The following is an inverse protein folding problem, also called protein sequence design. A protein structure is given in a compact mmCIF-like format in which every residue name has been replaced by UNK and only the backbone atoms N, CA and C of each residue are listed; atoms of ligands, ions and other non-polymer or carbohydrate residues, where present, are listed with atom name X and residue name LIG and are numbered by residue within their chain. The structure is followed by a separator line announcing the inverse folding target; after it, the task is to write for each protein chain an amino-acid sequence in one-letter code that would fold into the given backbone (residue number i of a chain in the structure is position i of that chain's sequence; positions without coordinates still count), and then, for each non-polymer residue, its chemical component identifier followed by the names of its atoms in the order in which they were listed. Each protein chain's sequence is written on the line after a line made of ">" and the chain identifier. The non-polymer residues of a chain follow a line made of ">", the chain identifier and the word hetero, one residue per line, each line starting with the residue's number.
data_IF_187585547297
#
_entry.id   IF_187585547297
#
_cell.length_a   1.000
_cell.length_b   1.000
_cell.length_c   1.000
_cell.angle_alpha   90.00
_cell.angle_beta   90.00
_cell.angle_gamma   90.00
#
_symmetry.space_group_name_H-M   'P 1'
#
loop_
_entity.id
_entity.type
_entity.pdbx_description
1 polymer ?
#
# COMPACT_ATOMS: atom_id res chain seq x y z
N UNK A 1 -35.91 6.70 -3.30
CA UNK A 1 -34.65 5.39 -3.25
C UNK A 1 -34.87 4.53 -3.97
N UNK A 2 -33.52 5.10 -5.21
CA UNK A 2 -33.69 4.33 -6.15
C UNK A 2 -32.63 3.48 -6.78
N UNK A 3 -31.82 2.89 -8.02
CA UNK A 3 -31.52 1.41 -7.57
C UNK A 3 -30.18 1.70 -7.63
N UNK A 4 -29.75 0.94 -6.51
CA UNK A 4 -28.01 0.88 -6.36
C UNK A 4 -27.60 1.44 -5.22
N UNK A 5 -28.47 1.72 -4.39
CA UNK A 5 -28.14 2.63 -2.85
C UNK A 5 -28.15 1.56 -1.56
N UNK A 6 -26.63 1.04 -1.63
CA UNK A 6 -26.24 0.20 -0.56
C UNK A 6 -25.83 1.37 0.36
N UNK A 7 -26.44 1.22 1.78
CA UNK A 7 -26.23 1.95 2.68
C UNK A 7 -24.82 1.84 3.17
N UNK A 8 -23.75 3.06 3.32
CA UNK A 8 -22.23 2.99 3.82
C UNK A 8 -21.97 1.60 4.86
N UNK A 9 -22.62 1.26 5.71
CA UNK A 9 -22.81 0.17 6.83
C UNK A 9 -22.73 -0.52 6.61
N UNK A 10 -23.93 -1.28 5.45
CA UNK A 10 -24.17 -2.31 4.36
C UNK A 10 -22.49 -2.70 3.56
N UNK A 11 -22.48 -1.56 2.85
CA UNK A 11 -21.16 -2.30 2.47
C UNK A 11 -19.82 -2.15 2.52
N UNK A 12 -19.67 -1.35 4.09
CA UNK A 12 -18.65 -2.46 4.74
C UNK A 12 -18.66 -2.72 5.81
N UNK A 13 -19.91 -3.50 6.02
CA UNK A 13 -20.89 -5.17 6.71
C UNK A 13 -20.38 -6.03 5.58
N UNK A 14 -20.60 -5.76 4.06
CA UNK A 14 -20.80 -6.78 3.15
C UNK A 14 -19.10 -6.98 2.92
N UNK A 15 -18.32 -6.39 2.89
CA UNK A 15 -16.45 -6.07 3.07
C UNK A 15 -15.96 -7.11 3.51
N UNK A 16 -16.52 -6.45 5.27
CA UNK A 16 -15.91 -6.78 6.29
C UNK A 16 -16.38 -8.50 6.18
N UNK A 17 -17.18 -8.82 5.93
CA UNK A 17 -17.86 -10.08 5.80
C UNK A 17 -16.93 -10.90 4.82
N UNK A 18 -17.07 -10.23 3.92
CA UNK A 18 -16.15 -11.12 2.22
C UNK A 18 -14.59 -11.39 2.92
N UNK A 19 -13.97 -10.23 3.61
CA UNK A 19 -12.53 -10.67 3.95
C UNK A 19 -12.56 -11.50 4.83
N UNK A 20 -13.13 -11.60 5.85
CA UNK A 20 -13.33 -13.04 6.96
C UNK A 20 -13.65 -14.24 6.43
N UNK A 21 -14.67 -14.54 5.45
CA UNK A 21 -15.06 -15.51 4.87
C UNK A 21 -13.70 -15.80 3.43
N UNK A 22 -13.35 -14.98 2.89
CA UNK A 22 -12.29 -15.51 2.14
C UNK A 22 -10.47 -15.54 2.93
N UNK A 23 -10.68 -15.23 3.63
CA UNK A 23 -9.03 -15.58 4.43
C UNK A 23 -8.16 -16.08 4.03
N UNK A 24 -8.65 -17.58 4.47
CA UNK A 24 -8.31 -18.79 4.58
C UNK A 24 -8.80 -19.32 2.96
N UNK A 25 -9.17 -19.07 1.88
CA UNK A 25 -8.90 -19.25 0.92
C UNK A 25 -8.59 -18.53 -0.60
N UNK A 26 -8.19 -17.06 -0.03
CA UNK A 26 -7.36 -16.56 -0.99
C UNK A 26 -5.98 -15.98 -0.44
N UNK A 27 -4.55 -16.22 -0.80
CA UNK A 27 -3.22 -16.70 -0.18
C UNK A 27 -3.21 -15.31 -0.32
N UNK A 28 -3.34 -14.52 -1.41
CA UNK A 28 -2.74 -13.02 -1.35
C UNK A 28 -3.63 -11.82 -0.14
N UNK A 29 -4.69 -12.90 0.57
CA UNK A 29 -5.31 -11.63 1.49
C UNK A 29 -4.66 -11.94 3.15
N UNK A 30 -4.38 -13.80 3.06
CA UNK A 30 -3.30 -13.96 4.21
C UNK A 30 -2.26 -13.47 4.17
N UNK A 31 -1.34 -13.00 2.76
CA UNK A 31 -0.11 -12.08 2.80
C UNK A 31 -0.50 -10.78 3.47
N UNK A 32 -1.52 -9.95 3.17
CA UNK A 32 -2.05 -8.97 3.08
C UNK A 32 -1.81 -8.54 4.50
N UNK A 33 -2.72 -9.87 5.08
CA UNK A 33 -3.07 -9.24 6.61
C UNK A 33 -1.72 -10.17 7.79
N UNK A 34 -1.21 -11.08 7.04
CA UNK A 34 -0.18 -12.03 8.40
C UNK A 34 1.24 -11.28 8.23
N UNK A 35 1.44 -11.12 6.78
CA UNK A 35 2.92 -10.92 6.32
C UNK A 35 2.75 -9.70 5.32
N UNK A 36 2.54 -8.78 5.36
CA UNK A 36 2.09 -7.40 4.36
C UNK A 36 3.44 -6.90 3.79
N UNK A 37 4.84 -7.57 4.56
CA UNK A 37 6.12 -6.76 4.11
C UNK A 37 6.64 -7.53 2.35
N UNK A 38 5.80 -8.93 2.58
CA UNK A 38 6.12 -10.10 1.60
C UNK A 38 5.16 -9.83 0.53
N UNK A 39 4.34 -8.76 0.17
CA UNK A 39 3.02 -8.99 -0.85
C UNK A 39 4.04 -8.35 -1.87
N UNK A 40 4.07 -9.10 -2.90
CA UNK A 40 3.76 -8.91 -4.56
C UNK A 40 2.79 -8.31 -5.51
N UNK A 41 3.30 -7.52 -5.88
CA UNK A 41 2.57 -6.99 -7.39
C UNK A 41 1.48 -8.38 -7.73
N UNK A 42 2.25 -9.33 -7.61
CA UNK A 42 0.96 -9.99 -8.48
C UNK A 42 0.24 -10.61 -6.85
N UNK A 43 0.17 -10.75 -5.85
CA UNK A 43 -0.58 -10.81 -4.95
C UNK A 43 -1.67 -9.74 -4.99
N UNK A 44 -0.87 -8.28 -4.95
CA UNK A 44 -1.92 -7.38 -5.12
C UNK A 44 -2.76 -6.85 -6.29
N UNK A 45 -2.49 -7.35 -7.38
CA UNK A 45 -3.35 -7.18 -8.29
C UNK A 45 -4.18 -8.74 -8.16
N UNK A 46 -4.31 -9.99 -7.58
CA UNK A 46 -5.10 -10.62 -7.47
C UNK A 46 -6.03 -10.24 -6.03
N UNK A 47 -5.89 -9.80 -4.99
CA UNK A 47 -6.85 -9.04 -4.31
C UNK A 47 -7.40 -8.13 -5.03
N UNK A 48 -6.94 -7.07 -5.52
CA UNK A 48 -7.52 -5.91 -5.99
C UNK A 48 -9.08 -6.85 -7.39
N UNK A 49 -8.15 -7.82 -8.41
CA UNK A 49 -9.22 -8.37 -8.84
C UNK A 49 -10.70 -9.02 -8.59
N UNK A 50 -9.85 -9.96 -6.81
CA UNK A 50 -11.03 -10.62 -5.87
C UNK A 50 -12.25 -9.76 -5.69
N UNK A 51 -11.32 -8.60 -5.38
CA UNK A 51 -12.35 -7.27 -4.30
C UNK A 51 -13.38 -6.90 -5.81
N UNK A 52 -12.65 -6.33 -6.66
CA UNK A 52 -13.63 -6.01 -8.27
C UNK A 52 -14.73 -6.70 -8.73
N UNK A 53 -14.56 -8.11 -8.24
CA UNK A 53 -15.65 -9.36 -8.96
C UNK A 53 -16.68 -8.95 -7.72
N UNK A 54 -16.65 -8.13 -6.80
CA UNK A 54 -17.30 -8.19 -5.43
C UNK A 54 -17.63 -6.68 -5.36
N UNK A 55 -17.59 -5.52 -6.40
CA UNK A 55 -17.88 -4.13 -6.38
C UNK A 55 -17.06 -3.55 -5.43
N UNK A 56 -16.23 -4.18 -4.98
CA UNK A 56 -15.42 -3.18 -3.96
C UNK A 56 -14.07 -2.80 -4.43
N UNK A 57 -14.12 -1.35 -4.58
CA UNK A 57 -13.16 -0.31 -4.59
C UNK A 57 -12.89 0.57 -2.99
N UNK A 58 -11.24 1.05 -3.73
CA UNK A 58 -11.02 1.89 -2.79
C UNK A 58 -11.68 3.38 -2.08
N UNK A 59 -12.28 3.95 -3.66
CA UNK A 59 -12.81 5.28 -2.84
C UNK A 59 -14.05 5.05 -2.75
N UNK A 60 -14.79 3.64 -3.03
CA UNK A 60 -16.05 3.40 -2.33
C UNK A 60 -15.99 2.99 -0.62
N UNK A 61 -14.95 2.43 -0.41
CA UNK A 61 -14.32 2.14 1.03
C UNK A 61 -14.69 3.34 1.47
N UNK A 62 -14.03 4.51 1.32
CA UNK A 62 -13.49 5.83 1.58
C UNK A 62 -14.29 6.41 2.21
N UNK A 63 -15.33 6.41 0.69
CA UNK A 63 -16.61 7.16 0.90
C UNK A 63 -17.42 6.79 2.01
N UNK A 64 -18.02 5.24 2.18
CA UNK A 64 -18.84 4.36 2.72
C UNK A 64 -17.81 4.79 4.81
N UNK A 65 -16.74 4.64 4.98
CA UNK A 65 -16.02 4.89 6.06
C UNK A 65 -16.67 6.43 6.15
N UNK A 66 -16.51 7.61 5.33
CA UNK A 66 -16.56 8.97 6.00
C UNK A 66 -18.21 9.33 6.23
N UNK A 67 -18.83 8.09 5.53
CA UNK A 67 -20.39 8.82 5.67
C UNK A 67 -20.88 7.64 6.90
N UNK A 68 -20.35 6.88 7.23
CA UNK A 68 -20.86 5.49 8.32
C UNK A 68 -20.12 6.28 9.73
N UNK A 69 -18.84 6.63 10.03
CA UNK A 69 -17.83 7.05 10.93
C UNK A 69 -17.88 8.96 10.76
N UNK A 70 -18.14 9.50 10.46
CA UNK A 70 -18.19 11.02 10.19
C UNK A 70 -16.22 11.22 9.96
N UNK A 71 -15.82 10.75 9.73
CA UNK A 71 -14.22 10.68 9.59
C UNK A 71 -13.62 10.43 8.37
N UNK A 72 -12.72 11.60 8.02
CA UNK A 72 -12.19 11.74 6.46
C UNK A 72 -10.77 10.91 6.96
N UNK A 73 -10.60 9.65 5.77
CA UNK A 73 -9.30 8.26 6.08
C UNK A 73 -8.70 8.55 4.76
N UNK A 74 -7.61 8.71 4.31
CA UNK A 74 -6.70 8.46 3.46
C UNK A 74 -6.10 6.95 3.38
N UNK A 75 -6.74 5.72 3.82
CA UNK A 75 -6.59 4.81 4.06
C UNK A 75 -6.70 4.09 2.48
N UNK A 76 -5.54 3.48 2.05
CA UNK A 76 -5.60 2.31 1.15
C UNK A 76 -6.05 1.28 1.43
N UNK A 77 -6.43 0.39 0.20
CA UNK A 77 -7.08 -1.31 0.22
C UNK A 77 -6.26 -2.18 0.84
N UNK A 78 -5.43 -1.67 1.26
CA UNK A 78 -4.67 -2.83 2.29
C UNK A 78 -4.78 -2.42 3.71
N UNK A 79 -4.89 -0.96 3.85
CA UNK A 79 -5.25 -1.06 5.42
C UNK A 79 -7.05 -1.29 5.72
N UNK A 80 -7.80 -1.25 4.44
CA UNK A 80 -8.81 -1.46 4.89
C UNK A 80 -9.61 -3.08 5.23
N UNK A 81 -8.63 -4.04 4.31
CA UNK A 81 -8.50 -5.30 4.64
C UNK A 81 -7.88 -5.66 5.76
N UNK A 82 -7.03 -5.04 6.40
CA UNK A 82 -6.87 -5.34 8.00
C UNK A 82 -7.47 -5.08 8.75
N UNK A 83 -8.42 -3.90 8.64
CA UNK A 83 -8.98 -3.31 9.39
C UNK A 83 -10.72 -4.28 9.73
N UNK A 84 -10.79 -5.11 8.50
CA UNK A 84 -11.56 -5.82 8.28
C UNK A 84 -11.71 -7.53 8.91
N UNK A 85 -10.22 -7.59 9.04
CA UNK A 85 -9.10 -8.76 9.08
C UNK A 85 -9.44 -9.12 10.68
N UNK A 86 -8.78 -7.72 11.48
CA UNK A 86 -7.82 -7.78 12.54
C UNK A 86 -8.76 -6.67 13.80
N UNK A 87 -9.29 -5.79 12.86
CA UNK A 87 -10.06 -4.69 13.95
C UNK A 87 -9.03 -3.66 14.07
N UNK A 88 -8.26 -3.67 13.59
CA UNK A 88 -6.87 -2.45 13.42
C UNK A 88 -7.61 -1.40 13.56
N UNK A 89 -6.75 -0.23 14.09
CA UNK A 89 -7.20 0.86 13.72
C UNK A 89 -7.04 1.52 12.42
N UNK A 90 -7.66 2.05 11.36
CA UNK A 90 -7.66 2.19 9.90
C UNK A 90 -6.48 3.64 10.17
N UNK A 91 -4.71 3.34 9.27
CA UNK A 91 -4.28 4.52 9.75
C UNK A 91 -3.82 5.40 8.29
N UNK A 92 -3.71 6.63 8.07
CA UNK A 92 -3.95 7.44 7.11
C UNK A 92 -2.53 6.49 6.36
N UNK A 93 -2.69 6.30 4.97
CA UNK A 93 -1.56 5.78 4.49
C UNK A 93 -0.11 6.99 4.11
N UNK A 94 -0.75 7.94 3.99
CA UNK A 94 -0.37 9.53 3.70
C UNK A 94 0.88 9.52 4.72
N UNK A 95 0.25 9.42 6.32
CA UNK A 95 1.26 9.99 7.20
C UNK A 95 1.82 8.85 7.48
N UNK A 96 2.18 7.28 7.41
CA UNK A 96 2.90 6.66 6.92
C UNK A 96 3.92 6.32 6.14
N UNK A 97 3.69 6.96 4.80
CA UNK A 97 4.80 7.11 4.18
C UNK A 97 5.32 8.64 4.13
N UNK A 98 5.23 9.49 4.89
CA UNK A 98 5.63 10.48 5.28
C UNK A 98 6.48 10.16 6.17
N UNK A 99 6.20 9.57 6.88
CA UNK A 99 7.07 9.07 8.84
C UNK A 99 8.10 7.72 8.09
N UNK A 100 8.16 7.55 7.18
CA UNK A 100 9.08 6.38 6.51
C UNK A 100 10.05 7.02 5.56
N UNK A 101 9.52 7.56 4.70
CA UNK A 101 10.40 8.79 4.27
C UNK A 101 11.39 9.19 5.14
N UNK A 102 10.93 10.44 6.52
CA UNK A 102 11.62 10.75 7.27
C UNK A 102 13.01 10.05 7.90
N UNK A 103 12.59 8.84 8.40
CA UNK A 103 13.45 7.90 8.21
C UNK A 103 15.10 7.70 7.63
N UNK A 104 14.34 7.85 6.08
CA UNK A 104 15.15 7.21 5.05
C UNK A 104 16.05 8.58 4.97
N UNK A 105 15.62 9.66 4.88
CA UNK A 105 16.04 11.27 4.36
C UNK A 105 17.28 11.78 5.66
N UNK A 106 16.93 10.87 6.87
CA UNK A 106 17.71 10.93 8.07
C UNK A 106 18.91 9.80 8.25
N UNK A 107 19.03 8.79 7.07
CA UNK A 107 19.87 7.30 7.49
C UNK A 107 21.33 7.90 7.21
N UNK A 108 21.21 8.94 5.94
CA UNK A 108 22.68 9.48 5.34
C UNK A 108 22.51 11.16 5.13
N UNK A 109 23.68 11.53 4.94
CA UNK A 109 23.90 12.79 4.36
C UNK A 109 24.24 12.70 2.69
N UNK A 110 22.80 12.74 2.25
CA UNK A 110 22.79 12.56 1.22
C UNK A 110 22.83 13.83 -0.03
N UNK A 111 23.53 13.72 -0.38
CA UNK A 111 23.83 14.99 -1.57
C UNK A 111 22.48 15.10 -2.42
N UNK A 112 22.75 16.32 -3.13
CA UNK A 112 21.31 16.64 -3.90
C UNK A 112 20.41 15.88 -5.11
N UNK A 113 21.33 15.08 -5.47
CA UNK A 113 21.39 14.10 -6.89
C UNK A 113 20.48 12.92 -5.77
N UNK A 114 20.38 12.23 -4.93
CA UNK A 114 20.09 11.36 -4.32
C UNK A 114 18.51 11.78 -3.62
N UNK A 115 18.94 12.63 -2.86
CA UNK A 115 17.78 13.50 -2.39
C UNK A 115 16.36 13.46 -3.72
N UNK A 116 16.73 14.11 -4.78
CA UNK A 116 15.96 14.57 -5.55
C UNK A 116 15.33 12.68 -6.01
N UNK A 117 16.22 11.91 -6.00
CA UNK A 117 15.75 10.02 -6.39
C UNK A 117 14.74 10.15 -5.03
N UNK A 118 15.01 10.05 -3.69
CA UNK A 118 14.35 10.13 -2.51
C UNK A 118 12.67 10.46 -2.62
N UNK A 119 12.87 12.09 -2.89
CA UNK A 119 11.68 12.42 -3.47
C UNK A 119 10.80 12.31 -4.31
N UNK A 120 11.40 11.38 -5.58
CA UNK A 120 10.79 10.67 -6.66
C UNK A 120 10.11 9.48 -5.66
N UNK A 121 10.34 8.68 -5.23
CA UNK A 121 10.43 7.27 -4.46
C UNK A 121 9.27 7.83 -3.66
N UNK A 122 8.93 8.92 -2.68
CA UNK A 122 8.13 9.51 -2.04
C UNK A 122 6.59 9.46 -2.61
N UNK A 123 7.15 10.32 -3.41
CA UNK A 123 5.81 10.95 -4.91
C UNK A 123 5.45 9.33 -5.51
N UNK A 124 5.95 8.76 -5.70
CA UNK A 124 5.49 7.33 -6.49
C UNK A 124 4.78 6.80 -5.45
N UNK A 125 5.36 6.16 -4.30
CA UNK A 125 4.34 5.52 -2.99
C UNK A 125 3.35 6.49 -3.13
N UNK A 126 2.88 7.89 -2.49
CA UNK A 126 1.73 8.79 -2.70
C UNK A 126 0.85 8.07 -3.87
N UNK A 127 1.23 8.05 -5.04
CA UNK A 127 0.23 7.48 -6.54
C UNK A 127 -0.05 6.32 -6.47
N UNK A 128 0.71 5.48 -5.52
CA UNK A 128 0.90 3.90 -5.96
C UNK A 128 1.60 3.09 -4.57
N UNK A 129 1.16 3.21 -3.18
CA UNK A 129 1.59 2.62 -2.30
C UNK A 129 2.04 1.15 -2.13
N UNK A 130 2.54 0.67 -3.37
CA UNK A 130 3.20 -0.63 -3.45
C UNK A 130 4.81 -0.65 -3.03
N UNK A 131 5.57 -1.09 -2.26
CA UNK A 131 6.92 -1.29 -2.04
C UNK A 131 7.43 -2.72 -2.42
N UNK A 132 6.26 -3.63 -2.79
CA UNK A 132 7.37 -5.03 -3.09
C UNK A 132 8.65 -5.72 -2.21
N UNK A 133 8.35 -6.55 -2.08
CA UNK A 133 9.40 -7.00 -0.84
C UNK A 133 11.02 -6.94 -0.76
N UNK A 134 11.06 -6.85 -2.26
CA UNK A 134 12.88 -6.44 -2.39
C UNK A 134 12.68 -5.29 -3.54
N UNK A 135 13.67 -4.64 -2.92
CA UNK A 135 14.02 -3.49 -3.81
C UNK A 135 14.13 -3.74 -5.44
N UNK A 136 14.87 -4.49 -5.68
CA UNK A 136 15.04 -5.49 -6.83
C UNK A 136 13.65 -5.45 -7.62
N UNK A 137 12.34 -6.28 -6.85
CA UNK A 137 11.52 -6.43 -7.74
C UNK A 137 10.63 -4.87 -7.58
N UNK A 138 11.13 -3.99 -6.47
CA UNK A 138 10.15 -2.85 -6.48
C UNK A 138 10.59 -1.96 -7.89
N UNK A 139 11.83 -1.51 -8.62
CA UNK A 139 12.71 -0.67 -9.21
C UNK A 139 12.24 -1.57 -10.35
N UNK A 140 12.19 -3.37 -10.33
CA UNK A 140 12.78 -3.48 -12.47
C UNK A 140 10.65 -3.81 -12.43
N UNK A 141 9.83 -4.35 -11.35
CA UNK A 141 8.43 -4.24 -11.83
C UNK A 141 7.74 -3.33 -11.90
N UNK A 142 8.01 -2.02 -10.80
CA UNK A 142 7.37 -0.75 -11.45
C UNK A 142 7.51 -0.15 -12.87
N UNK A 143 6.40 0.51 -13.82
CA UNK A 143 6.69 1.18 -14.97
C UNK A 143 7.31 2.17 -14.84
N UNK A 144 7.37 2.97 -13.86
CA UNK A 144 7.72 4.22 -14.13
C UNK A 144 9.46 3.98 -13.87
N UNK A 145 9.76 3.08 -13.07
CA UNK A 145 11.51 2.70 -12.50
C UNK A 145 12.13 1.79 -13.68
N UNK A 146 11.33 0.65 -14.08
CA UNK A 146 11.79 0.32 -15.37
C UNK A 146 12.16 0.72 -16.62
N UNK A 147 11.26 1.32 -16.71
CA UNK A 147 11.40 2.89 -17.53
C UNK A 147 12.50 3.87 -17.80
N UNK A 148 13.06 3.58 -16.46
CA UNK A 148 14.77 4.59 -16.39
C UNK A 148 15.63 3.30 -16.45
N UNK A 149 15.60 2.00 -16.76
CA UNK A 149 16.70 1.10 -16.87
C UNK A 149 16.68 0.29 -14.78
N UNK A 150 15.28 0.40 -14.36
CA UNK A 150 15.29 -0.35 -13.19
C UNK A 150 16.23 -0.41 -11.92
N UNK A 151 16.00 -1.78 -11.77
CA UNK A 151 17.36 -1.37 -10.30
C UNK A 151 18.86 -1.29 -10.40
N UNK A 152 19.01 -1.27 -11.71
CA UNK A 152 20.55 -1.20 -11.34
C UNK A 152 20.80 0.42 -12.06
N UNK A 153 19.96 1.06 -12.75
CA UNK A 153 19.92 2.60 -12.56
C UNK A 153 19.65 3.25 -11.51
N UNK A 154 18.73 2.96 -10.75
CA UNK A 154 18.18 3.29 -9.29
C UNK A 154 19.92 3.13 -8.42
N UNK A 155 20.31 2.17 -8.62
CA UNK A 155 21.25 1.85 -7.69
C UNK A 155 22.90 2.51 -8.15
N UNK A 156 22.82 3.00 -9.39
CA UNK A 156 23.87 4.00 -9.78
C UNK A 156 23.83 5.29 -9.16
N UNK A 157 22.37 5.83 -8.94
CA UNK A 157 21.96 6.83 -8.81
C UNK A 157 22.06 7.19 -7.56
N UNK A 158 21.56 6.25 -6.25
CA UNK A 158 21.32 6.10 -5.05
C UNK A 158 22.77 5.65 -4.29
N UNK A 159 23.43 4.61 -4.80
CA UNK A 159 24.68 3.86 -4.01
C UNK A 159 24.23 2.71 -3.63
N UNK A 160 25.39 1.79 -2.91
CA UNK A 160 24.81 0.75 -1.91
C UNK A 160 23.62 1.03 -0.95
N UNK A 161 23.14 1.95 -0.64
CA UNK A 161 22.03 1.46 0.60
C UNK A 161 20.61 1.76 0.08
N UNK A 162 20.46 1.40 -1.13
CA UNK A 162 19.23 1.21 -2.24
C UNK A 162 17.84 -0.04 -1.56
N UNK A 163 18.79 -1.00 -1.39
CA UNK A 163 18.84 -2.22 -0.85
C UNK A 163 17.93 -1.74 0.59
N UNK A 164 18.80 -1.34 1.72
CA UNK A 164 18.32 -0.53 2.81
C UNK A 164 17.34 0.25 2.71
N UNK A 165 17.15 1.20 2.07
CA UNK A 165 16.08 2.23 1.71
C UNK A 165 14.74 1.51 1.59
N UNK A 166 14.72 0.50 0.93
CA UNK A 166 13.55 -0.57 0.32
C UNK A 166 13.13 -1.31 1.79
N UNK A 167 14.29 -1.56 2.38
CA UNK A 167 13.67 -2.13 3.97
C UNK A 167 13.25 -1.39 4.86
N UNK A 168 14.27 -0.11 4.82
CA UNK A 168 13.36 0.70 5.98
C UNK A 168 11.62 0.55 5.79
N UNK A 169 11.98 1.35 4.38
CA UNK A 169 9.84 1.95 3.81
C UNK A 169 9.23 0.48 4.12
N UNK A 170 9.94 -0.59 3.79
CA UNK A 170 8.82 -1.60 3.89
C UNK A 170 8.98 -2.00 5.66
N UNK A 171 9.49 -1.89 6.59
CA UNK A 171 9.37 -1.71 7.77
C UNK A 171 8.11 -0.98 8.81
N UNK A 172 8.55 0.31 8.02
CA UNK A 172 7.41 1.21 8.48
C UNK A 172 6.07 1.55 7.49
N UNK A 173 5.67 1.12 6.50
CA UNK A 173 4.55 1.27 5.77
C UNK A 173 3.94 0.16 6.48
N UNK A 174 4.10 -0.81 6.54
CA UNK A 174 3.47 -2.35 7.27
C UNK A 174 4.26 -2.67 8.59
N UNK A 175 4.47 -1.98 9.54
CA UNK A 175 4.24 -2.12 10.80
C UNK A 175 3.37 -2.08 11.70
N UNK A 176 3.28 -3.40 12.27
CA UNK A 176 2.04 -4.01 12.77
C UNK A 176 1.44 -3.41 13.51
#
# INVERSE_FOLDING_TARGET
>A
YGEGNVKPADYLNEFNKFIRDNINHIPALQVVVKRPKDLTYQDLREVQLRLKEKKFDETSLREAWRQEKKEYIAADIISFIRQAALGTTLVDHETRIKRAMQKVYGMESWNLKQLKWLQRIEKQLLETPVLAPTAKQYFDETEVWKRQGGYKFVLKQIGANVDNIVQVLNEELYAA
#
